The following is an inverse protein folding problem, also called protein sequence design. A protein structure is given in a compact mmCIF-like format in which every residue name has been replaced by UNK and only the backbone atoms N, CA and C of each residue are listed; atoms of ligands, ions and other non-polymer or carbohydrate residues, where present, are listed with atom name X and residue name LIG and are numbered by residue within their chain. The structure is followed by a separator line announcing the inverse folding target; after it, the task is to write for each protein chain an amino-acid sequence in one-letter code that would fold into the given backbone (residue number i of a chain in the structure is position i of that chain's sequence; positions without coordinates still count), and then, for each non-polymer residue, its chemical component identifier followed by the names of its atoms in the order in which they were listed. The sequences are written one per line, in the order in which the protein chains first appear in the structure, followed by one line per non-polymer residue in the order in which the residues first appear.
data_IF_924558361607
#
_entry.id   IF_924558361607
#
_cell.length_a   1.000
_cell.length_b   1.000
_cell.length_c   1.000
_cell.angle_alpha   90.00
_cell.angle_beta   90.00
_cell.angle_gamma   90.00
#
_symmetry.space_group_name_H-M   'P 1'
#
loop_
_entity.id
_entity.type
_entity.pdbx_description
1 polymer ?
#
# COMPACT_ATOMS: atom_id res chain seq x y z
N UNK A 1 5.42 3.67 -7.30
CA UNK A 1 4.80 2.78 -7.80
C UNK A 1 4.05 2.77 -8.94
N UNK A 2 3.74 4.26 -9.54
CA UNK A 2 3.22 4.66 -10.98
C UNK A 2 4.59 4.34 -11.66
N UNK A 3 5.93 5.13 -11.73
CA UNK A 3 6.87 4.93 -11.92
C UNK A 3 7.36 3.74 -12.57
N UNK A 4 7.44 2.66 -11.34
CA UNK A 4 7.13 1.27 -11.77
C UNK A 4 6.40 0.39 -12.67
N UNK A 5 4.84 1.12 -12.76
CA UNK A 5 3.93 0.34 -13.67
C UNK A 5 4.29 0.96 -14.95
N UNK A 6 4.77 2.23 -15.21
CA UNK A 6 5.41 3.19 -16.63
C UNK A 6 6.50 1.90 -16.99
N UNK A 7 7.53 1.82 -15.68
CA UNK A 7 8.49 1.68 -16.54
C UNK A 7 8.08 -0.03 -16.89
N UNK A 8 7.61 -0.93 -15.93
CA UNK A 8 7.06 -2.18 -16.58
C UNK A 8 6.74 -2.31 -17.92
N UNK A 9 5.83 -1.23 -17.82
CA UNK A 9 5.40 -0.83 -19.65
C UNK A 9 5.90 -0.32 -20.93
N UNK A 10 6.81 0.20 -20.22
CA UNK A 10 8.02 0.62 -20.99
C UNK A 10 9.10 -0.40 -21.55
N UNK A 11 9.38 -0.97 -20.93
CA UNK A 11 10.90 -2.59 -20.77
C UNK A 11 10.27 -3.11 -22.10
N UNK A 12 11.33 -3.20 -22.80
CA UNK A 12 11.02 -4.74 -24.09
C UNK A 12 11.08 -5.34 -23.61
N UNK A 13 9.71 -6.60 -24.33
CA UNK A 13 9.31 -8.31 -23.41
C UNK A 13 8.54 -8.18 -22.66
N UNK A 14 7.37 -9.40 -22.93
CA UNK A 14 6.57 -9.34 -22.58
C UNK A 14 6.60 -10.13 -20.86
N UNK A 15 6.16 -9.55 -19.87
CA UNK A 15 5.94 -9.32 -18.49
C UNK A 15 5.79 -10.94 -18.66
N UNK A 16 4.60 -11.15 -18.84
CA UNK A 16 4.16 -12.97 -18.98
C UNK A 16 5.14 -14.01 -18.94
N UNK A 17 6.01 -13.87 -20.23
CA UNK A 17 7.16 -14.55 -20.64
C UNK A 17 8.12 -14.32 -19.39
N UNK A 18 8.54 -13.30 -18.80
CA UNK A 18 9.60 -13.16 -17.64
C UNK A 18 9.52 -13.79 -16.63
N UNK A 19 7.59 -13.54 -16.39
CA UNK A 19 7.30 -14.35 -14.93
C UNK A 19 7.15 -15.55 -14.85
N UNK A 20 6.95 -16.25 -16.08
CA UNK A 20 6.47 -17.30 -16.18
C UNK A 20 7.86 -18.36 -16.09
N UNK A 21 9.05 -17.88 -17.00
CA UNK A 21 10.24 -18.54 -16.67
C UNK A 21 10.32 -19.18 -17.83
N UNK A 22 9.54 -18.66 -19.01
CA UNK A 22 9.58 -19.62 -20.28
C UNK A 22 10.87 -18.51 -20.92
N UNK A 23 11.52 -19.04 -21.11
CA UNK A 23 12.39 -18.34 -22.63
C UNK A 23 11.68 -18.60 -24.52
N UNK A 24 11.53 -17.45 -24.76
CA UNK A 24 10.37 -17.43 -26.14
C UNK A 24 8.76 -18.03 -26.12
N UNK A 25 7.68 -17.55 -25.54
CA UNK A 25 7.13 -17.89 -25.26
C UNK A 25 5.76 -18.02 -26.63
N UNK A 26 5.24 -19.03 -27.34
CA UNK A 26 4.58 -18.87 -28.70
C UNK A 26 2.94 -17.88 -27.93
N UNK A 27 2.94 -17.16 -29.01
CA UNK A 27 1.45 -16.26 -29.39
C UNK A 27 0.02 -16.97 -28.35
N UNK A 28 -0.06 -17.84 -28.44
CA UNK A 28 -1.22 -18.92 -28.13
C UNK A 28 -0.81 -18.64 -26.28
N UNK A 29 -0.01 -18.89 -25.80
CA UNK A 29 1.11 -19.34 -24.78
C UNK A 29 0.74 -18.04 -23.96
N UNK A 30 1.00 -16.64 -24.75
CA UNK A 30 1.09 -15.42 -24.29
C UNK A 30 -0.49 -14.88 -23.67
N UNK A 31 -1.53 -15.84 -24.49
CA UNK A 31 -2.79 -15.15 -24.59
C UNK A 31 -3.45 -16.21 -23.78
N UNK A 32 -3.03 -17.14 -23.05
CA UNK A 32 -3.21 -18.42 -21.95
C UNK A 32 -2.82 -17.39 -20.45
N UNK A 33 -1.69 -17.30 -20.50
CA UNK A 33 -1.18 -16.14 -19.36
C UNK A 33 -1.80 -14.93 -19.50
N UNK A 34 -2.38 -14.19 -20.11
CA UNK A 34 -3.34 -12.84 -20.07
C UNK A 34 -4.41 -13.27 -19.54
N UNK A 35 -4.87 -14.34 -20.22
CA UNK A 35 -6.15 -14.53 -19.37
C UNK A 35 -5.97 -15.01 -17.99
N UNK A 36 -5.20 -15.91 -17.86
CA UNK A 36 -5.00 -16.54 -16.65
C UNK A 36 -4.94 -15.66 -15.36
N UNK A 37 -4.05 -14.42 -15.67
CA UNK A 37 -3.34 -14.12 -14.72
C UNK A 37 -4.04 -11.82 -14.63
N UNK A 38 -4.66 -11.83 -15.60
CA UNK A 38 -5.16 -10.65 -15.61
C UNK A 38 -4.39 -9.23 -15.27
N UNK A 39 -2.98 -9.23 -15.10
CA UNK A 39 -2.51 -8.41 -14.05
C UNK A 39 -2.22 -7.31 -14.76
N UNK A 40 -2.72 -6.69 -16.08
CA UNK A 40 -3.36 -5.09 -16.46
C UNK A 40 -3.71 -4.24 -15.92
N UNK A 41 -5.06 -4.64 -16.63
CA UNK A 41 -6.40 -4.45 -16.31
C UNK A 41 -6.46 -3.72 -14.78
N UNK A 42 -6.37 -4.27 -13.46
CA UNK A 42 -6.40 -4.12 -12.49
C UNK A 42 -5.86 -3.25 -11.54
N UNK A 43 -4.21 -2.97 -11.90
CA UNK A 43 -3.31 -2.28 -10.99
C UNK A 43 -3.53 -1.17 -10.47
N UNK A 44 -3.71 -0.14 -11.61
CA UNK A 44 -4.14 1.16 -11.47
C UNK A 44 -5.69 1.30 -10.66
N UNK A 45 -6.06 0.84 -11.03
CA UNK A 45 -7.87 0.89 -10.09
C UNK A 45 -7.54 0.51 -8.67
N UNK A 46 -6.56 -0.22 -8.21
CA UNK A 46 -6.33 -0.61 -7.23
C UNK A 46 -5.06 0.60 -6.25
N UNK A 47 -4.07 1.30 -6.84
CA UNK A 47 -3.52 2.36 -6.30
C UNK A 47 -4.41 2.96 -6.68
N UNK A 48 -5.40 4.02 -7.43
CA UNK A 48 -6.32 5.04 -7.10
C UNK A 48 -7.35 5.09 -6.21
N UNK A 49 -7.77 3.61 -5.67
CA UNK A 49 -8.91 3.36 -4.31
C UNK A 49 -7.79 3.34 -3.28
N UNK A 50 -6.49 2.93 -3.03
CA UNK A 50 -5.40 2.68 -2.05
C UNK A 50 -5.08 4.74 -1.47
N UNK A 51 -4.55 5.27 -2.44
CA UNK A 51 -4.46 6.69 -2.27
C UNK A 51 -5.41 7.68 -2.02
N UNK A 52 -6.68 7.21 -2.70
CA UNK A 52 -8.13 7.87 -2.04
C UNK A 52 -8.30 8.04 -0.64
N UNK A 53 -8.65 6.57 0.09
CA UNK A 53 -8.73 6.44 1.15
C UNK A 53 -7.19 7.05 2.22
N UNK A 54 -6.52 6.51 1.29
CA UNK A 54 -5.22 7.44 2.60
C UNK A 54 -5.49 8.91 2.34
N UNK A 55 -5.61 9.55 1.60
CA UNK A 55 -5.70 11.04 1.04
C UNK A 55 -7.04 11.83 1.93
N UNK A 56 -7.91 10.55 2.47
CA UNK A 56 -9.53 11.24 3.10
C UNK A 56 -8.94 10.71 4.67
N UNK A 57 -8.14 9.89 4.87
CA UNK A 57 -7.99 9.79 6.25
C UNK A 57 -6.88 11.30 6.68
N UNK A 58 -6.28 11.33 5.67
CA UNK A 58 -4.90 12.04 6.37
C UNK A 58 -5.68 13.37 6.28
N UNK A 59 -6.85 14.07 5.18
CA UNK A 59 -7.02 15.32 5.66
C UNK A 59 -8.18 15.29 6.67
N UNK A 60 -9.06 13.89 6.65
CA UNK A 60 -9.63 14.04 8.18
C UNK A 60 -9.16 14.39 9.55
N UNK A 61 -7.66 13.45 9.24
CA UNK A 61 -7.14 14.17 10.86
C UNK A 61 -6.19 14.94 11.00
N UNK A 62 -5.26 15.12 9.75
CA UNK A 62 -3.93 16.13 9.78
C UNK A 62 -4.47 17.21 9.79
N UNK A 63 -5.85 17.47 9.34
CA UNK A 63 -6.14 19.15 8.99
C UNK A 63 -6.51 19.45 10.78
N UNK A 64 -7.41 18.47 11.36
CA UNK A 64 -7.89 18.92 12.93
C UNK A 64 -6.44 18.63 13.53
N UNK A 65 -5.90 18.15 13.63
CA UNK A 65 -4.50 18.36 14.49
C UNK A 65 -3.66 19.17 14.36
N UNK A 66 -3.90 19.48 12.92
CA UNK A 66 -2.68 20.73 12.34
C UNK A 66 -3.52 22.09 13.40
N UNK A 67 -4.71 22.33 13.01
CA UNK A 67 -5.15 23.33 13.48
C UNK A 67 -5.13 23.66 14.94
N UNK A 68 -5.56 22.33 15.66
CA UNK A 68 -5.09 22.04 17.02
C UNK A 68 -3.68 22.95 17.57
N UNK A 69 -2.86 22.65 17.36
CA UNK A 69 -1.77 22.90 17.72
C UNK A 69 -1.37 24.04 17.28
N UNK A 70 -2.44 24.62 15.83
CA UNK A 70 -1.71 26.51 15.34
C UNK A 70 -2.41 27.03 17.07
N UNK A 71 -3.39 26.43 17.28
CA UNK A 71 -4.24 27.58 18.24
C UNK A 71 -3.70 27.23 19.72
N UNK A 72 -3.22 26.53 19.69
CA UNK A 72 -2.95 26.10 21.41
C UNK A 72 -1.07 26.18 21.65
N UNK A 73 -0.88 26.89 20.72
CA UNK A 73 0.94 27.37 20.79
C UNK A 73 1.13 27.32 22.22
N UNK A 74 2.37 27.08 22.58
CA UNK A 74 3.35 26.71 23.75
C UNK A 74 2.31 26.02 24.77
N UNK A 75 1.18 25.26 24.78
CA UNK A 75 1.10 24.43 25.79
C UNK A 75 1.67 22.80 25.63
N UNK A 76 1.20 21.91 26.65
CA UNK A 76 1.54 20.54 26.31
C UNK A 76 0.93 19.64 25.31
N UNK A 77 -0.60 20.12 24.86
CA UNK A 77 -0.69 19.55 23.15
C UNK A 77 -0.08 19.82 22.20
N UNK A 78 0.81 21.08 22.17
CA UNK A 78 1.61 21.56 20.78
C UNK A 78 2.87 20.79 20.83
N UNK A 79 3.10 20.85 22.31
CA UNK A 79 4.33 19.75 22.59
C UNK A 79 4.50 17.76 22.03
N UNK A 80 2.96 17.95 22.49
CA UNK A 80 2.75 16.06 22.06
C UNK A 80 2.82 16.04 20.91
N UNK A 81 2.38 17.01 19.75
CA UNK A 81 1.59 16.82 18.18
C UNK A 81 3.35 17.02 17.79
N UNK A 82 4.18 18.26 18.13
CA UNK A 82 5.27 18.13 17.55
C UNK A 82 6.40 16.86 17.80
N UNK A 83 6.25 16.46 19.06
CA UNK A 83 7.22 15.39 19.39
C UNK A 83 6.62 13.86 18.67
N UNK A 84 4.96 14.10 18.11
CA UNK A 84 4.71 12.92 17.48
C UNK A 84 5.05 12.99 16.31
N UNK A 85 4.72 13.76 15.27
CA UNK A 85 5.43 14.49 13.82
C UNK A 85 7.27 14.22 13.74
N UNK A 86 7.29 14.70 15.05
CA UNK A 86 9.49 14.58 14.52
C UNK A 86 9.23 13.11 14.82
N UNK A 87 9.14 12.11 15.48
CA UNK A 87 8.66 10.88 15.77
C UNK A 87 8.83 9.96 14.66
N UNK A 88 7.98 10.20 14.05
CA UNK A 88 7.05 10.22 12.82
C UNK A 88 7.79 10.48 11.56
N UNK A 89 8.56 11.66 11.56
CA UNK A 89 9.47 11.66 10.41
C UNK A 89 10.89 11.31 10.30
N UNK A 90 11.43 11.38 11.96
CA UNK A 90 12.97 11.00 11.65
C UNK A 90 13.02 9.39 12.13
N UNK A 91 11.98 8.46 12.60
CA UNK A 91 11.91 7.17 12.07
C UNK A 91 11.43 6.63 10.86
N UNK A 92 12.88 5.59 10.55
CA UNK A 92 12.16 5.14 8.76
C UNK A 92 10.59 4.29 8.74
N UNK A 93 10.29 4.66 7.81
CA UNK A 93 8.28 4.37 7.93
C UNK A 93 8.77 2.81 7.84
N UNK A 94 9.86 1.82 7.74
CA UNK A 94 9.52 0.57 7.91
C UNK A 94 9.68 0.19 9.03
N UNK A 95 10.23 0.50 10.23
CA UNK A 95 10.27 0.37 11.40
C UNK A 95 9.10 0.58 12.05
N UNK A 96 8.02 1.67 11.86
CA UNK A 96 6.96 1.90 12.53
C UNK A 96 6.25 0.87 11.91
N UNK A 97 6.37 0.42 10.67
CA UNK A 97 5.85 -0.40 9.77
C UNK A 97 5.10 -1.87 10.77
N UNK A 98 6.53 -2.32 10.92
CA UNK A 98 6.98 -3.65 11.03
C UNK A 98 6.24 -3.88 12.84
N UNK A 99 6.64 -2.90 13.72
CA UNK A 99 6.56 -2.53 14.99
C UNK A 99 4.68 -2.62 14.59
N UNK A 100 4.24 -1.55 14.03
CA UNK A 100 2.41 -1.56 13.39
C UNK A 100 2.09 -3.08 13.30
N UNK A 101 2.23 -4.58 12.73
CA UNK A 101 2.10 -5.65 12.32
C UNK A 101 2.34 -6.49 13.52
N UNK A 102 3.13 -6.05 13.88
CA UNK A 102 3.88 -7.08 15.20
C UNK A 102 2.40 -6.86 16.93
N UNK A 103 1.88 -5.70 16.55
CA UNK A 103 1.38 -5.58 17.44
C UNK A 103 -0.19 -5.30 17.19
N UNK A 104 -0.57 -4.71 16.38
CA UNK A 104 -1.87 -4.82 15.90
C UNK A 104 -2.27 -6.10 14.76
N UNK A 105 -1.39 -6.45 14.42
CA UNK A 105 -1.82 -7.73 13.67
C UNK A 105 -1.19 -9.27 14.33
N UNK A 106 -0.24 -9.80 15.13
CA UNK A 106 0.16 -10.64 15.84
C UNK A 106 -1.02 -10.53 17.37
N UNK A 107 -0.37 -9.34 18.78
CA UNK A 107 -0.83 -9.53 20.06
C UNK A 107 -2.54 -9.32 19.50
N UNK A 108 -2.61 -7.89 19.16
CA UNK A 108 -4.38 -7.81 18.90
C UNK A 108 -5.04 -8.74 18.14
N UNK A 109 -4.50 -8.94 17.34
CA UNK A 109 -4.98 -10.29 15.63
C UNK A 109 -6.32 -8.94 15.27
N UNK A 110 -6.00 -7.58 15.66
CA UNK A 110 -7.04 -7.05 14.89
C UNK A 110 -6.90 -7.26 13.02
N UNK A 111 -6.14 -7.29 12.47
CA UNK A 111 -5.83 -6.97 10.97
C UNK A 111 -5.11 -8.43 10.68
N UNK A 112 -5.52 -8.70 9.51
CA UNK A 112 -5.09 -10.26 8.81
C UNK A 112 -3.43 -9.69 8.50
N UNK A 113 -2.73 -10.19 9.10
CA UNK A 113 -1.37 -10.06 8.71
C UNK A 113 -0.77 -10.61 7.14
N UNK A 114 -1.12 -11.71 6.78
CA UNK A 114 -1.36 -11.86 5.09
C UNK A 114 -2.53 -12.10 4.96
N UNK A 115 -2.88 -12.13 3.24
CA UNK A 115 -4.07 -12.79 2.57
C UNK A 115 -4.63 -11.62 2.22
N UNK A 116 -5.20 -11.53 0.99
CA UNK A 116 -5.96 -10.58 0.43
C UNK A 116 -7.60 -11.50 0.74
N UNK A 117 -8.52 -10.49 1.40
CA UNK A 117 -9.31 -10.91 1.22
C UNK A 117 -10.14 -10.87 -0.47
N UNK A 118 -10.61 -12.16 -1.08
CA UNK A 118 -11.19 -11.93 -2.06
C UNK A 118 -12.47 -13.05 -1.28
N UNK A 119 -13.85 -11.81 -2.44
CA UNK A 119 -14.67 -12.25 -1.89
C UNK A 119 -15.58 -13.86 -3.13
N UNK A 120 -15.19 -14.27 -3.29
CA UNK A 120 -14.50 -15.23 -4.35
C UNK A 120 -14.21 -16.93 -3.83
N UNK A 121 -13.08 -16.79 -2.78
CA UNK A 121 -12.51 -17.66 -1.98
C UNK A 121 -12.08 -16.91 -0.45
N UNK A 122 -13.02 -18.15 0.32
CA UNK A 122 -12.84 -18.16 1.94
C UNK A 122 -11.85 -18.72 1.82
N UNK A 123 -11.23 -17.55 2.75
CA UNK A 123 -9.56 -18.18 3.84
C UNK A 123 -10.15 -18.63 5.00
N UNK A 124 -10.13 -19.48 5.44
CA UNK A 124 -10.09 -20.14 7.11
C UNK A 124 -9.27 -19.57 7.50
N UNK A 125 -9.78 -18.79 8.70
CA UNK A 125 -9.03 -18.25 9.58
C UNK A 125 -8.46 -19.29 10.73
#
# INVERSE_FOLDING_TARGET
MLLVFLMNKALPGDQLANLSGIENPSFSQLEQLNQTYQLESSSLMQYIELCFYAMVIALFFGIPLGVMAAFRYRKISDNIIISLTLIGYSMPIFCIGVIAIMYFGLELQWLPVAGRINLLFDVPT
#
